data_IF_590784068752
#
_entry.id   IF_590784068752
#
_cell.length_a   1.000
_cell.length_b   1.000
_cell.length_c   1.000
_cell.angle_alpha   90.00
_cell.angle_beta   90.00
_cell.angle_gamma   90.00
#
_symmetry.space_group_name_H-M   'P 1'
#
loop_
_entity.id
_entity.type
_entity.pdbx_description
1 polymer ?
#
# COMPACT_ATOMS: atom_id res chain seq x y z
N UNK A 1 -15.86 -10.55 -70.22
CA UNK A 1 -15.04 -11.72 -70.19
C UNK A 1 -15.45 -12.28 -68.39
N UNK A 2 -15.83 -13.46 -68.41
CA UNK A 2 -16.12 -14.18 -67.31
C UNK A 2 -14.32 -14.29 -66.11
N UNK A 3 -14.24 -13.71 -65.22
CA UNK A 3 -13.19 -14.31 -64.65
C UNK A 3 -13.59 -15.21 -63.41
N UNK A 4 -12.34 -16.52 -63.72
CA UNK A 4 -12.46 -17.88 -63.24
C UNK A 4 -12.07 -18.07 -62.06
N UNK A 5 -12.41 -17.62 -60.59
CA UNK A 5 -11.81 -17.98 -59.35
C UNK A 5 -12.10 -18.96 -58.74
N UNK A 6 -11.13 -19.53 -58.32
CA UNK A 6 -10.60 -20.71 -57.99
C UNK A 6 -11.35 -20.41 -56.50
N UNK A 7 -11.76 -21.69 -55.39
CA UNK A 7 -11.71 -21.99 -54.19
C UNK A 7 -10.45 -21.28 -53.07
N UNK A 8 -11.06 -20.37 -52.28
CA UNK A 8 -10.08 -20.32 -51.23
C UNK A 8 -9.48 -21.76 -50.55
N UNK A 9 -8.45 -21.66 -49.96
CA UNK A 9 -7.72 -23.08 -48.90
C UNK A 9 -7.44 -22.27 -47.89
N UNK A 10 -7.14 -22.72 -46.98
CA UNK A 10 -6.20 -21.91 -45.83
C UNK A 10 -4.66 -21.50 -45.79
N UNK A 11 -4.48 -20.22 -45.73
CA UNK A 11 -3.29 -19.48 -45.61
C UNK A 11 -2.28 -20.40 -45.32
N UNK A 12 -1.10 -20.09 -45.98
CA UNK A 12 0.57 -20.67 -45.58
C UNK A 12 1.87 -19.57 -45.88
N UNK A 13 2.63 -20.44 -44.90
CA UNK A 13 4.04 -19.85 -45.17
C UNK A 13 3.54 -18.05 -44.38
N UNK A 14 2.70 -17.83 -43.01
CA UNK A 14 2.81 -17.00 -42.39
C UNK A 14 4.50 -16.37 -41.99
N UNK A 15 5.00 -15.63 -42.08
CA UNK A 15 6.69 -14.86 -41.92
C UNK A 15 6.68 -14.75 -40.11
N UNK A 16 7.63 -14.80 -39.52
CA UNK A 16 7.83 -14.60 -38.27
C UNK A 16 7.36 -12.93 -37.79
N UNK A 17 7.05 -12.80 -36.77
CA UNK A 17 6.95 -11.00 -36.27
C UNK A 17 8.48 -10.83 -36.20
N UNK A 18 8.53 -8.96 -36.78
CA UNK A 18 9.42 -8.78 -36.48
C UNK A 18 9.58 -7.58 -35.38
N UNK A 19 11.01 -7.68 -34.35
CA UNK A 19 10.84 -6.08 -33.29
C UNK A 19 11.10 -4.87 -34.41
N UNK A 20 10.18 -3.89 -33.72
CA UNK A 20 10.56 -2.75 -34.53
C UNK A 20 11.62 -1.77 -33.25
N UNK A 21 10.79 -1.82 -32.08
CA UNK A 21 11.28 -1.25 -30.94
C UNK A 21 11.17 -1.53 -29.66
N UNK A 22 12.18 -1.80 -29.04
CA UNK A 22 12.22 -2.58 -27.72
C UNK A 22 12.64 -1.46 -26.49
N UNK A 23 11.57 -1.33 -25.41
CA UNK A 23 12.12 -0.79 -24.31
C UNK A 23 12.46 -1.72 -22.91
N UNK A 24 12.55 -1.43 -21.63
CA UNK A 24 12.54 -2.09 -20.61
C UNK A 24 11.30 -2.77 -20.00
N UNK A 25 9.85 -2.21 -20.60
CA UNK A 25 8.53 -2.58 -20.39
C UNK A 25 7.83 -3.21 -21.70
N UNK A 26 7.99 -2.82 -23.16
CA UNK A 26 7.34 -2.53 -24.06
C UNK A 26 8.07 -3.49 -24.94
N UNK A 27 7.37 -4.29 -26.46
CA UNK A 27 7.89 -4.52 -27.59
C UNK A 27 7.32 -4.06 -29.11
N UNK A 28 7.58 -2.84 -29.46
CA UNK A 28 6.57 -2.73 -31.01
C UNK A 28 7.54 -3.83 -31.82
N UNK A 29 5.98 -4.32 -32.44
CA UNK A 29 6.08 -5.69 -33.15
C UNK A 29 5.65 -5.61 -34.56
N UNK A 30 6.14 -6.16 -35.88
CA UNK A 30 5.02 -5.81 -37.10
C UNK A 30 5.40 -7.18 -37.63
N UNK A 31 4.47 -7.57 -38.26
CA UNK A 31 4.08 -8.86 -38.67
C UNK A 31 3.84 -8.75 -40.66
N UNK A 32 3.94 -9.57 -41.10
CA UNK A 32 3.29 -9.50 -42.93
C UNK A 32 2.21 -10.15 -42.99
N UNK A 33 1.77 -10.28 -43.64
CA UNK A 33 0.78 -11.39 -44.12
C UNK A 33 1.16 -12.67 -44.82
N UNK A 34 0.70 -13.81 -44.74
CA UNK A 34 0.92 -15.21 -45.46
C UNK A 34 1.40 -15.04 -46.83
N UNK A 35 2.67 -15.49 -47.08
CA UNK A 35 3.07 -15.53 -48.49
C UNK A 35 2.13 -16.48 -49.25
N UNK A 36 1.93 -16.90 -48.80
CA UNK A 36 0.47 -18.20 -49.71
C UNK A 36 -0.67 -17.64 -49.02
N UNK A 37 -1.46 -16.22 -48.88
CA UNK A 37 -3.08 -15.91 -48.61
C UNK A 37 -3.98 -17.40 -48.31
N UNK A 38 -3.90 -17.48 -49.86
CA UNK A 38 -4.96 -18.34 -50.52
C UNK A 38 -6.74 -18.04 -50.06
N UNK A 39 -6.74 -16.73 -50.11
CA UNK A 39 -8.00 -16.39 -49.87
C UNK A 39 -7.62 -14.68 -48.89
N UNK A 40 -8.92 -14.40 -49.05
CA UNK A 40 -8.73 -12.78 -48.37
C UNK A 40 -8.35 -12.99 -46.85
N UNK A 41 -7.52 -12.64 -46.32
CA UNK A 41 -6.77 -12.60 -45.18
C UNK A 41 -7.93 -11.50 -44.19
N UNK A 42 -8.64 -12.42 -43.42
CA UNK A 42 -9.58 -11.31 -41.91
C UNK A 42 -9.31 -11.06 -40.94
N UNK A 43 -8.42 -11.57 -40.63
CA UNK A 43 -7.81 -11.46 -38.69
C UNK A 43 -6.31 -11.78 -38.76
N UNK A 44 -5.31 -11.28 -38.08
CA UNK A 44 -4.62 -11.55 -37.30
C UNK A 44 -4.57 -11.41 -35.71
N UNK A 45 -3.79 -12.80 -35.40
CA UNK A 45 -3.59 -12.59 -33.76
C UNK A 45 -1.82 -12.26 -33.35
N UNK A 46 -1.54 -11.85 -32.34
CA UNK A 46 -0.33 -12.23 -32.42
C UNK A 46 -0.27 -12.90 -30.39
N UNK A 47 0.43 -13.67 -30.60
CA UNK A 47 1.09 -14.89 -29.90
C UNK A 47 1.96 -14.27 -28.85
N UNK A 48 2.08 -14.16 -27.73
CA UNK A 48 3.44 -13.76 -26.91
C UNK A 48 3.39 -14.74 -25.48
N UNK A 49 4.32 -15.19 -25.57
CA UNK A 49 4.89 -16.52 -24.29
C UNK A 49 6.22 -15.65 -23.69
N UNK A 50 6.91 -15.62 -22.40
CA UNK A 50 7.72 -15.71 -21.11
C UNK A 50 8.43 -16.96 -21.74
N UNK A 51 9.58 -16.30 -22.44
CA UNK A 51 10.98 -17.79 -22.72
C UNK A 51 11.69 -17.75 -21.41
N UNK A 52 12.47 -18.93 -21.79
CA UNK A 52 13.22 -19.20 -20.79
C UNK A 52 14.02 -18.47 -19.88
N UNK A 53 13.84 -17.91 -18.60
CA UNK A 53 14.79 -17.20 -18.21
C UNK A 53 16.49 -16.80 -18.84
N UNK A 54 16.81 -15.61 -19.03
CA UNK A 54 17.89 -15.19 -19.39
C UNK A 54 19.14 -15.62 -18.05
N UNK A 55 20.24 -16.53 -19.09
CA UNK A 55 21.01 -16.47 -17.43
C UNK A 55 21.95 -15.34 -17.63
N UNK A 56 23.51 -15.14 -17.13
CA UNK A 56 23.62 -16.09 -15.55
C UNK A 56 22.93 -15.12 -14.55
N UNK A 57 22.42 -15.42 -13.66
CA UNK A 57 22.56 -15.11 -11.89
C UNK A 57 23.15 -15.93 -11.36
N UNK A 58 23.92 -15.91 -10.17
CA UNK A 58 24.93 -16.97 -9.62
C UNK A 58 24.03 -18.16 -9.37
N UNK A 59 22.76 -18.73 -9.33
CA UNK A 59 22.03 -19.61 -9.22
C UNK A 59 21.05 -19.82 -10.40
N UNK A 60 20.96 -20.89 -11.24
CA UNK A 60 20.89 -20.78 -12.80
C UNK A 60 19.54 -21.51 -12.21
N UNK A 61 18.51 -20.57 -12.73
CA UNK A 61 16.79 -20.76 -12.54
C UNK A 61 15.91 -21.63 -13.30
N UNK A 62 15.02 -22.85 -12.90
CA UNK A 62 14.77 -23.59 -13.45
C UNK A 62 13.78 -22.84 -15.31
N UNK A 63 14.29 -23.92 -16.50
CA UNK A 63 13.58 -23.53 -17.77
C UNK A 63 12.04 -23.50 -17.58
N UNK A 64 11.28 -22.80 -16.99
CA UNK A 64 10.01 -22.79 -17.54
C UNK A 64 9.19 -21.75 -18.46
N UNK A 65 8.92 -22.19 -20.02
CA UNK A 65 8.50 -21.23 -20.52
C UNK A 65 6.85 -20.99 -20.01
N UNK A 66 6.11 -19.76 -20.38
CA UNK A 66 5.07 -19.52 -19.69
C UNK A 66 3.75 -19.60 -20.90
N UNK A 67 2.78 -19.83 -20.16
CA UNK A 67 1.42 -19.87 -20.95
C UNK A 67 1.23 -18.81 -22.48
N UNK A 68 0.91 -19.40 -23.61
CA UNK A 68 0.70 -18.70 -24.75
C UNK A 68 -0.42 -17.96 -24.15
N UNK A 69 -0.30 -16.31 -24.47
CA UNK A 69 -1.23 -14.92 -24.31
C UNK A 69 -1.55 -14.33 -25.60
N UNK A 70 -2.90 -14.06 -25.92
CA UNK A 70 -3.40 -13.28 -27.40
C UNK A 70 -3.14 -12.12 -26.92
N UNK A 71 -2.18 -11.05 -27.54
CA UNK A 71 -2.17 -9.95 -27.04
C UNK A 71 -2.59 -8.99 -28.21
N UNK A 72 -2.85 -9.95 -29.24
CA UNK A 72 -3.91 -8.57 -30.29
C UNK A 72 -4.67 -9.52 -31.52
N UNK A 73 -5.88 -9.43 -31.50
CA UNK A 73 -6.64 -9.66 -32.27
C UNK A 73 -7.16 -8.75 -33.13
N UNK A 74 -7.20 -8.91 -34.78
CA UNK A 74 -7.39 -7.99 -35.77
C UNK A 74 -6.76 -8.32 -36.81
N UNK A 75 -7.30 -6.35 -37.45
CA UNK A 75 -6.83 -6.61 -39.47
C UNK A 75 -5.11 -5.63 -39.04
N UNK A 76 -5.09 -5.12 -38.06
CA UNK A 76 -3.45 -4.64 -38.05
C UNK A 76 -2.16 -5.46 -37.93
N UNK A 77 -1.31 -4.73 -38.81
CA UNK A 77 0.25 -5.78 -38.78
C UNK A 77 0.81 -5.32 -37.95
N UNK A 78 0.95 -4.09 -37.03
CA UNK A 78 1.30 -3.72 -36.11
C UNK A 78 1.29 -3.66 -34.64
N UNK A 79 1.68 -4.40 -33.66
CA UNK A 79 0.86 -3.99 -32.15
C UNK A 79 2.35 -3.32 -31.12
N UNK A 80 2.01 -2.94 -30.25
CA UNK A 80 2.76 -2.33 -29.08
C UNK A 80 2.43 -3.54 -28.04
N UNK A 81 3.28 -4.24 -27.68
CA UNK A 81 2.97 -5.47 -26.35
C UNK A 81 3.93 -4.70 -25.22
N UNK A 82 2.74 -4.25 -24.56
CA UNK A 82 3.16 -3.35 -23.13
C UNK A 82 2.72 -4.34 -21.66
N UNK A 83 3.85 -4.00 -20.80
CA UNK A 83 3.39 -4.50 -19.46
C UNK A 83 4.56 -5.66 -19.27
N UNK A 84 5.85 -5.50 -20.05
CA UNK A 84 6.51 -6.56 -20.06
C UNK A 84 8.13 -6.27 -18.92
N UNK A 85 8.10 -7.37 -18.88
CA UNK A 85 9.42 -7.19 -16.98
C UNK A 85 10.57 -7.01 -17.95
N UNK A 86 11.32 -6.02 -17.51
CA UNK A 86 12.51 -5.56 -17.94
C UNK A 86 13.84 -6.55 -18.26
N UNK A 87 14.82 -6.66 -18.49
CA UNK A 87 16.33 -7.53 -19.04
C UNK A 87 15.20 -9.24 -18.96
N UNK A 88 14.23 -9.29 -19.62
CA UNK A 88 13.21 -10.27 -19.93
C UNK A 88 13.15 -10.93 -20.78
N UNK A 89 13.19 -12.14 -21.46
CA UNK A 89 12.98 -12.97 -22.90
C UNK A 89 11.62 -13.39 -23.27
N UNK A 90 11.01 -12.99 -24.22
CA UNK A 90 9.60 -13.12 -24.58
C UNK A 90 9.98 -14.14 -26.10
N UNK A 91 8.66 -14.49 -26.72
CA UNK A 91 8.52 -15.58 -27.67
C UNK A 91 7.32 -15.19 -28.26
N UNK A 92 7.23 -14.38 -29.43
CA UNK A 92 6.26 -14.00 -30.31
C UNK A 92 6.51 -14.79 -31.60
N UNK A 93 4.88 -14.80 -31.96
CA UNK A 93 4.33 -15.34 -33.05
C UNK A 93 3.25 -14.81 -33.71
N UNK A 94 2.89 -14.64 -35.01
CA UNK A 94 1.44 -14.02 -35.66
C UNK A 94 0.78 -15.14 -36.62
N UNK A 95 -0.44 -15.80 -36.34
CA UNK A 95 -1.36 -16.39 -36.75
C UNK A 95 -2.32 -15.59 -37.44
N UNK A 96 -2.48 -15.92 -38.64
CA UNK A 96 -3.38 -15.60 -39.79
C UNK A 96 -4.07 -16.05 -39.91
N UNK A 97 -5.26 -15.30 -40.36
CA UNK A 97 -7.19 -16.23 -40.40
C UNK A 97 -7.60 -16.08 -41.31
N UNK A 98 -8.01 -16.62 -42.89
CA UNK A 98 -9.05 -16.77 -43.93
C UNK A 98 -10.43 -17.58 -43.57
N UNK A 99 -11.62 -17.25 -44.51
CA UNK A 99 -12.57 -17.96 -44.30
C UNK A 99 -12.04 -19.25 -44.28
N UNK A 100 -11.20 -19.85 -44.40
CA UNK A 100 -11.22 -21.19 -44.84
C UNK A 100 -10.15 -22.26 -43.68
N UNK A 101 -9.29 -20.85 -42.68
CA UNK A 101 -8.53 -21.93 -41.87
C UNK A 101 -7.54 -20.78 -41.40
N UNK A 102 -5.90 -21.00 -40.81
CA UNK A 102 -5.29 -20.54 -40.38
C UNK A 102 -3.82 -20.71 -40.67
N UNK A 103 -2.84 -20.38 -40.47
CA UNK A 103 -1.31 -20.37 -40.15
C UNK A 103 -0.47 -19.39 -39.17
N UNK A 104 0.51 -20.28 -38.78
CA UNK A 104 1.14 -19.73 -37.68
C UNK A 104 2.43 -19.72 -38.41
N UNK A 105 3.27 -18.31 -37.89
CA UNK A 105 4.55 -18.64 -37.78
C UNK A 105 5.19 -19.25 -36.76
N UNK A 106 6.60 -19.24 -37.31
CA UNK A 106 7.66 -20.01 -36.25
C UNK A 106 7.93 -18.58 -35.48
N UNK A 107 8.39 -19.08 -33.77
CA UNK A 107 8.45 -18.25 -32.58
C UNK A 107 9.89 -17.03 -32.91
N UNK A 108 9.26 -15.68 -32.64
CA UNK A 108 11.09 -14.65 -32.68
C UNK A 108 11.05 -14.70 -31.28
N UNK A 109 12.51 -14.66 -30.60
CA UNK A 109 12.63 -14.48 -29.95
C UNK A 109 12.63 -12.95 -29.22
N UNK A 110 12.53 -12.04 -28.60
CA UNK A 110 13.04 -10.77 -28.21
C UNK A 110 13.52 -10.56 -26.46
N UNK A 111 14.45 -9.47 -25.98
CA UNK A 111 14.54 -9.64 -24.57
C UNK A 111 14.04 -8.05 -24.82
N UNK A 112 13.59 -7.95 -23.43
CA UNK A 112 13.15 -6.24 -23.23
C UNK A 112 15.01 -5.84 -22.80
N UNK A 113 14.78 -4.25 -22.34
CA UNK A 113 16.14 -3.62 -22.14
C UNK A 113 16.26 -3.53 -20.58
N UNK A 114 16.90 -3.24 -20.20
CA UNK A 114 17.49 -3.26 -18.33
C UNK A 114 17.38 -1.56 -18.02
N UNK A 115 16.76 -2.22 -16.83
CA UNK A 115 16.77 -0.65 -15.63
C UNK A 115 17.02 -1.24 -14.68
N UNK A 116 17.29 0.37 -13.87
CA UNK A 116 17.82 0.05 -12.46
C UNK A 116 16.98 -0.71 -11.82
N UNK A 117 17.87 -1.57 -10.56
CA UNK A 117 17.26 -2.22 -9.83
C UNK A 117 16.52 -0.91 -9.01
N UNK A 118 15.58 -2.09 -8.43
CA UNK A 118 14.48 -1.14 -7.44
C UNK A 118 14.49 -2.33 -6.05
N UNK A 119 14.59 -1.44 -5.20
CA UNK A 119 14.08 -2.22 -3.67
C UNK A 119 12.30 -2.45 -3.62
N UNK A 120 11.90 -3.38 -3.07
CA UNK A 120 11.02 -4.21 -3.22
C UNK A 120 10.00 -4.57 -2.06
N UNK A 121 10.90 -5.00 -0.80
CA UNK A 121 10.20 -5.46 0.05
C UNK A 121 11.65 -5.49 1.23
N UNK A 122 10.99 -5.14 2.62
CA UNK A 122 12.06 -5.18 3.84
C UNK A 122 12.97 -7.12 3.46
N UNK A 123 14.57 -6.68 3.93
CA UNK A 123 14.61 -7.93 4.27
C UNK A 123 14.66 -8.53 5.61
N UNK A 124 14.65 -10.22 5.81
CA UNK A 124 14.32 -10.87 6.67
C UNK A 124 15.60 -10.81 7.84
N UNK A 125 15.06 -10.59 9.16
CA UNK A 125 16.37 -11.19 10.16
C UNK A 125 15.86 -11.90 11.12
N UNK A 126 16.34 -13.17 11.26
CA UNK A 126 16.60 -14.19 12.29
C UNK A 126 17.70 -14.74 13.00
N UNK A 127 17.43 -14.65 14.42
CA UNK A 127 18.50 -14.54 15.15
C UNK A 127 18.05 -15.75 16.36
N UNK A 128 19.62 -16.42 16.48
CA UNK A 128 19.09 -17.69 17.58
C UNK A 128 20.35 -17.30 18.53
N UNK A 129 20.83 -17.85 19.17
CA UNK A 129 21.89 -17.45 20.74
C UNK A 129 23.11 -17.18 19.98
N UNK A 130 23.47 -17.37 18.86
CA UNK A 130 24.95 -17.49 18.26
C UNK A 130 25.33 -16.55 17.20
N UNK A 131 24.33 -16.48 16.28
CA UNK A 131 23.99 -16.30 15.04
C UNK A 131 22.95 -15.25 14.70
N UNK A 132 22.80 -14.47 13.74
CA UNK A 132 21.90 -13.55 13.17
C UNK A 132 21.85 -14.04 11.44
N UNK A 133 20.89 -14.45 10.85
CA UNK A 133 20.77 -14.66 9.72
C UNK A 133 19.83 -13.71 8.87
N UNK A 134 20.41 -12.99 7.94
CA UNK A 134 20.03 -12.10 7.09
C UNK A 134 19.56 -12.59 5.61
N UNK A 135 18.35 -12.36 5.52
CA UNK A 135 18.17 -13.10 3.34
C UNK A 135 17.04 -11.62 3.50
N UNK A 136 17.83 -11.20 2.26
CA UNK A 136 17.56 -10.10 1.42
C UNK A 136 16.88 -10.93 -0.37
N UNK A 137 16.89 -11.97 -0.56
CA UNK A 137 16.64 -12.93 -1.59
C UNK A 137 15.34 -12.00 -1.98
N UNK A 138 14.20 -11.64 -1.54
CA UNK A 138 12.73 -10.99 -1.96
C UNK A 138 12.91 -9.41 -1.88
N UNK A 139 14.05 -9.04 -1.56
CA UNK A 139 13.98 -7.39 -0.92
C UNK A 139 14.27 -6.48 -2.79
N UNK A 140 14.73 -7.22 -3.60
CA UNK A 140 14.89 -6.43 -4.98
C UNK A 140 14.41 -7.19 -6.01
N UNK A 141 14.25 -6.51 -7.01
CA UNK A 141 13.72 -6.48 -8.93
C UNK A 141 14.79 -6.26 -8.84
N UNK A 142 15.64 -7.08 -9.71
CA UNK A 142 17.24 -6.43 -10.22
C UNK A 142 17.04 -5.91 -11.49
N UNK A 143 16.14 -6.21 -12.40
CA UNK A 143 15.72 -5.22 -13.75
C UNK A 143 16.79 -5.25 -14.81
N UNK A 144 18.46 -6.59 -14.52
CA UNK A 144 19.34 -6.19 -14.89
C UNK A 144 20.35 -7.09 -14.92
N UNK A 145 21.52 -7.60 -15.30
CA UNK A 145 22.65 -8.46 -14.81
C UNK A 145 22.70 -8.28 -13.30
N UNK A 146 23.10 -8.90 -12.14
CA UNK A 146 23.45 -8.44 -11.04
C UNK A 146 24.85 -8.52 -10.73
N UNK A 147 25.82 -6.82 -10.16
CA UNK A 147 27.13 -7.04 -9.95
C UNK A 147 27.47 -7.48 -8.67
N UNK A 148 26.73 -6.88 -7.64
CA UNK A 148 26.60 -7.40 -6.25
C UNK A 148 26.00 -6.81 -5.52
N UNK A 149 25.73 -7.37 -4.29
CA UNK A 149 25.03 -7.28 -3.34
C UNK A 149 25.87 -7.16 -2.08
N UNK A 150 26.22 -5.58 -1.42
CA UNK A 150 26.62 -5.34 -0.38
C UNK A 150 25.92 -5.08 0.75
N UNK A 151 26.40 -5.56 2.22
CA UNK A 151 25.51 -5.53 3.36
C UNK A 151 26.96 -4.20 4.29
N UNK A 152 25.74 -3.25 4.81
CA UNK A 152 26.43 -2.54 5.50
C UNK A 152 25.72 -2.78 7.26
N UNK A 153 26.97 -2.57 8.47
CA UNK A 153 26.37 -2.40 9.94
C UNK A 153 27.09 -0.77 10.06
N UNK A 154 26.35 0.11 10.13
CA UNK A 154 26.83 1.50 10.84
C UNK A 154 27.53 2.01 9.62
N UNK A 155 27.10 1.94 8.28
CA UNK A 155 27.96 1.89 7.01
C UNK A 155 29.13 1.51 6.94
N UNK A 156 29.61 0.72 7.56
CA UNK A 156 30.85 -0.27 7.14
C UNK A 156 30.62 -1.37 6.73
N UNK A 157 31.36 -1.10 5.19
CA UNK A 157 30.83 -2.74 4.84
C UNK A 157 31.44 -4.54 5.50
N UNK A 158 30.31 -4.59 5.44
CA UNK A 158 30.39 -6.43 5.93
C UNK A 158 30.47 -7.24 4.90
N UNK A 159 29.78 -7.49 3.99
CA UNK A 159 29.52 -8.05 2.97
C UNK A 159 29.95 -7.23 1.58
N UNK A 160 30.43 -7.92 1.02
CA UNK A 160 29.69 -7.99 -0.33
C UNK A 160 30.57 -8.94 -1.32
N UNK A 161 29.41 -9.65 -2.65
CA UNK A 161 29.05 -10.53 -3.33
C UNK A 161 27.90 -11.17 -3.96
N UNK A 162 27.62 -11.90 -3.71
CA UNK A 162 26.57 -12.10 -5.27
C UNK A 162 25.33 -13.38 -4.21
N UNK A 163 25.89 -13.28 -3.42
CA UNK A 163 24.23 -14.38 -1.93
C UNK A 163 23.53 -13.02 -1.75
N UNK A 164 22.51 -13.63 -1.37
CA UNK A 164 21.23 -13.04 -1.45
C UNK A 164 21.07 -13.39 0.38
N UNK A 165 21.83 -13.99 0.90
CA UNK A 165 21.68 -14.13 2.15
C UNK A 165 23.45 -14.16 3.27
N UNK A 166 23.03 -14.11 4.74
CA UNK A 166 24.06 -13.76 5.06
C UNK A 166 24.14 -14.42 6.68
N UNK A 167 25.01 -14.89 7.34
CA UNK A 167 25.16 -15.19 8.37
C UNK A 167 26.08 -14.53 9.51
N UNK A 168 25.95 -13.75 10.59
CA UNK A 168 26.91 -12.77 10.93
C UNK A 168 27.31 -13.37 12.68
N UNK A 169 27.65 -13.27 13.29
CA UNK A 169 27.73 -13.89 14.53
C UNK A 169 27.23 -12.78 15.65
N UNK A 170 26.49 -13.25 16.08
CA UNK A 170 25.49 -12.56 17.68
C UNK A 170 26.55 -12.25 18.43
N UNK A 171 26.56 -10.51 18.78
CA UNK A 171 27.07 -10.24 19.56
C UNK A 171 26.13 -9.46 20.90
N UNK A 172 26.02 -9.96 22.00
CA UNK A 172 25.23 -9.82 23.18
C UNK A 172 24.53 -7.53 23.41
N UNK A 173 25.50 -7.38 22.72
CA UNK A 173 25.28 -6.22 23.58
C UNK A 173 25.42 -4.81 22.05
N UNK A 174 25.23 -5.23 21.25
CA UNK A 174 25.81 -4.39 20.27
C UNK A 174 24.16 -4.65 19.09
N UNK A 175 23.51 -3.03 18.87
CA UNK A 175 22.28 -2.81 18.14
C UNK A 175 23.28 -2.98 16.52
N UNK A 176 22.49 -3.41 15.67
CA UNK A 176 22.76 -3.69 13.96
C UNK A 176 22.12 -2.37 13.80
N UNK A 177 23.00 -1.43 12.87
CA UNK A 177 21.75 -0.87 11.47
C UNK A 177 22.36 -1.29 10.20
N UNK A 178 21.77 -2.19 9.88
CA UNK A 178 22.43 -3.25 8.91
C UNK A 178 21.17 -1.81 7.40
N UNK A 179 21.93 -2.03 6.48
CA UNK A 179 21.70 -1.78 4.81
C UNK A 179 22.09 -2.38 3.93
N UNK A 180 21.48 -2.92 2.82
CA UNK A 180 21.71 -4.31 2.02
C UNK A 180 21.58 -2.63 0.50
N UNK A 181 22.36 -3.07 0.06
CA UNK A 181 22.43 -2.67 -1.59
C UNK A 181 22.95 -3.46 -2.64
N UNK A 182 21.95 -3.50 -3.57
CA UNK A 182 21.88 -4.14 -4.49
C UNK A 182 22.62 -3.46 -5.99
N UNK A 183 23.85 -3.77 -6.24
CA UNK A 183 23.99 -3.27 -7.78
C UNK A 183 23.89 -4.11 -8.45
N UNK A 184 23.55 -3.47 -10.20
CA UNK A 184 23.28 -4.11 -11.10
C UNK A 184 24.78 -2.87 -12.28
N UNK A 185 24.43 -2.92 -13.64
CA UNK A 185 25.29 -2.48 -14.87
C UNK A 185 24.88 -1.30 -14.59
N UNK A 186 23.21 -0.81 -14.13
CA UNK A 186 22.36 -0.26 -14.69
C UNK A 186 22.32 0.79 -13.56
N UNK A 187 22.39 0.19 -12.45
CA UNK A 187 22.72 1.35 -11.28
C UNK A 187 22.69 0.49 -10.03
N UNK A 188 21.98 1.12 -8.56
CA UNK A 188 21.94 0.82 -7.15
C UNK A 188 20.53 0.91 -6.68
N UNK A 189 20.03 0.07 -5.98
CA UNK A 189 19.34 0.05 -5.22
C UNK A 189 19.20 -0.14 -3.53
N UNK A 190 19.08 0.38 -2.59
CA UNK A 190 19.06 0.09 -1.15
C UNK A 190 18.21 -0.13 -0.46
N UNK A 191 17.84 -1.08 0.57
CA UNK A 191 16.67 -0.82 1.56
C UNK A 191 16.94 0.07 2.23
N UNK A 192 16.05 0.49 3.05
CA UNK A 192 15.91 1.91 4.17
C UNK A 192 16.97 0.94 5.35
N UNK A 193 17.65 1.56 6.13
CA UNK A 193 18.27 0.82 7.48
C UNK A 193 17.67 0.25 8.37
N UNK A 194 18.06 -0.92 8.89
CA UNK A 194 16.79 -1.62 9.77
C UNK A 194 17.99 -1.71 11.00
N UNK A 195 17.07 -1.33 11.79
CA UNK A 195 17.76 -1.50 13.25
C UNK A 195 17.44 -2.66 13.92
N UNK A 196 18.44 -3.73 14.32
CA UNK A 196 18.34 -4.94 14.70
C UNK A 196 18.69 -4.93 16.53
N UNK A 197 18.23 -4.97 17.61
CA UNK A 197 18.89 -5.17 18.90
C UNK A 197 18.54 -7.17 19.00
N UNK A 198 19.80 -7.41 19.61
CA UNK A 198 19.64 -8.64 20.40
C UNK A 198 18.32 -8.92 21.59
N UNK A 199 18.69 -8.18 22.16
CA UNK A 199 17.74 -8.20 23.38
C UNK A 199 16.28 -7.96 23.27
N UNK A 200 15.80 -6.95 22.35
CA UNK A 200 14.32 -6.61 22.07
C UNK A 200 14.17 -6.83 20.55
N UNK A 201 14.74 -7.77 19.88
CA UNK A 201 14.21 -7.83 18.48
C UNK A 201 14.46 -7.17 17.67
N UNK A 202 13.65 -6.89 16.23
CA UNK A 202 13.57 -5.87 15.26
C UNK A 202 13.18 -4.50 15.81
N UNK A 203 13.80 -3.27 15.63
CA UNK A 203 13.32 -2.07 15.88
C UNK A 203 12.23 -1.42 14.31
N UNK A 204 11.62 -0.56 14.69
CA UNK A 204 11.24 0.44 13.52
C UNK A 204 11.82 0.98 12.42
N UNK A 205 11.74 0.61 11.20
CA UNK A 205 12.20 1.06 10.22
C UNK A 205 12.16 2.66 9.89
N UNK A 206 13.44 3.42 10.07
CA UNK A 206 13.53 4.91 9.65
C UNK A 206 14.32 5.25 8.61
N UNK A 207 13.60 5.90 7.62
CA UNK A 207 13.46 6.35 6.60
C UNK A 207 14.85 7.22 7.03
N UNK A 208 15.74 7.18 5.26
CA UNK A 208 17.22 7.80 5.08
C UNK A 208 16.35 9.60 4.46
N UNK A 209 17.32 10.21 4.95
CA UNK A 209 17.07 11.57 4.93
C UNK A 209 17.46 12.42 3.06
N UNK A 210 16.66 11.91 2.60
CA UNK A 210 16.63 12.00 1.28
C UNK A 210 15.25 12.39 -0.30
N UNK A 211 14.56 13.21 0.21
CA UNK A 211 13.52 13.81 -0.33
C UNK A 211 12.59 14.71 0.47
N UNK A 212 12.78 15.94 0.33
CA UNK A 212 11.81 17.27 0.37
C UNK A 212 10.40 16.88 -0.45
N UNK A 213 8.80 16.35 0.35
CA UNK A 213 8.11 16.89 0.83
C UNK A 213 6.88 15.88 1.13
N UNK A 214 6.21 16.43 1.60
CA UNK A 214 4.29 15.65 2.29
C UNK A 214 4.95 14.96 3.42
N UNK A 215 4.28 15.47 4.71
CA UNK A 215 3.78 14.92 6.07
C UNK A 215 2.73 14.16 5.77
N UNK A 216 2.89 13.38 5.18
CA UNK A 216 1.79 11.72 5.31
C UNK A 216 1.31 11.07 6.72
N UNK A 217 0.65 11.66 8.01
CA UNK A 217 0.31 11.29 9.15
C UNK A 217 -0.07 9.72 8.72
N UNK A 218 0.54 8.60 8.93
CA UNK A 218 0.08 6.96 9.30
C UNK A 218 -0.81 7.18 10.45
N UNK A 219 -2.23 7.16 10.07
CA UNK A 219 -2.94 7.40 11.21
C UNK A 219 -2.85 6.14 11.64
N UNK A 220 -2.70 6.33 13.06
CA UNK A 220 -3.20 5.43 14.29
C UNK A 220 -4.32 5.05 14.18
N UNK A 221 -5.03 3.40 14.37
CA UNK A 221 -6.07 3.12 13.70
C UNK A 221 -7.47 4.12 14.68
N UNK A 222 -8.18 5.00 14.32
CA UNK A 222 -9.36 6.00 15.00
C UNK A 222 -9.66 5.60 16.14
N UNK A 223 -9.59 4.44 16.54
CA UNK A 223 -9.91 3.65 18.50
C UNK A 223 -9.23 4.23 19.36
N UNK A 224 -7.66 4.71 18.80
CA UNK A 224 -6.34 4.67 19.51
C UNK A 224 -6.39 6.29 20.20
N UNK A 225 -7.64 7.60 19.43
CA UNK A 225 -7.53 8.48 19.94
C UNK A 225 -8.49 8.45 21.67
N UNK A 226 -8.08 8.95 22.16
CA UNK A 226 -8.71 9.19 23.84
C UNK A 226 -10.20 9.95 23.67
N UNK A 227 -10.21 10.70 22.55
CA UNK A 227 -11.46 11.55 22.35
C UNK A 227 -12.41 10.67 21.55
N UNK A 228 -12.07 9.41 21.05
CA UNK A 228 -13.08 8.72 20.56
C UNK A 228 -13.71 7.68 21.85
N UNK A 229 -12.80 7.68 22.97
CA UNK A 229 -13.04 6.56 23.85
C UNK A 229 -14.09 7.46 24.98
N UNK A 230 -13.32 8.67 24.99
CA UNK A 230 -14.32 9.35 25.74
C UNK A 230 -15.97 9.48 24.96
N UNK A 231 -15.89 9.78 23.96
CA UNK A 231 -17.62 9.68 23.04
C UNK A 231 -18.21 8.87 22.59
N UNK A 232 -17.60 7.79 23.13
CA UNK A 232 -18.54 6.03 23.26
C UNK A 232 -18.44 5.88 24.47
N UNK A 233 -17.62 6.45 25.71
CA UNK A 233 -18.63 6.14 26.79
C UNK A 233 -19.35 7.20 27.14
N UNK A 234 -19.35 8.71 26.75
CA UNK A 234 -20.86 9.02 26.85
C UNK A 234 -22.11 8.95 26.19
N UNK A 235 -21.56 8.33 25.10
CA UNK A 235 -22.80 7.84 24.35
C UNK A 235 -23.64 6.83 25.35
N UNK A 236 -22.86 5.84 25.66
CA UNK A 236 -23.08 4.57 26.48
C UNK A 236 -24.42 5.13 27.81
N UNK A 237 -23.35 5.60 28.25
CA UNK A 237 -24.10 6.78 29.81
C UNK A 237 -25.24 7.33 29.18
N UNK A 238 -25.36 8.15 27.83
CA UNK A 238 -26.58 8.58 27.86
C UNK A 238 -27.89 7.45 27.13
N UNK A 239 -27.32 6.34 26.83
CA UNK A 239 -28.32 5.55 26.66
C UNK A 239 -28.72 4.31 27.73
N UNK A 240 -28.19 4.38 28.76
CA UNK A 240 -28.26 3.70 29.99
C UNK A 240 -29.39 4.82 30.73
N UNK A 241 -28.81 5.96 30.91
CA UNK A 241 -29.76 7.56 31.55
C UNK A 241 -31.24 7.34 30.94
N UNK A 242 -31.36 7.12 29.38
CA UNK A 242 -32.51 6.92 28.98
C UNK A 242 -32.96 5.40 29.38
N UNK A 243 -32.43 4.29 29.48
CA UNK A 243 -33.26 3.40 29.44
C UNK A 243 -34.04 3.39 31.17
N UNK A 244 -32.82 3.60 31.61
CA UNK A 244 -33.68 3.96 33.36
C UNK A 244 -34.28 4.84 33.33
N UNK A 245 -34.39 5.80 32.89
CA UNK A 245 -35.39 6.84 32.30
C UNK A 245 -36.90 6.28 32.18
N UNK A 246 -37.16 4.95 31.09
CA UNK A 246 -38.14 4.21 30.69
C UNK A 246 -38.55 3.34 31.35
N UNK A 247 -37.95 2.82 32.27
CA UNK A 247 -37.87 1.98 33.38
C UNK A 247 -38.92 2.51 34.33
N UNK A 248 -38.03 3.87 34.74
CA UNK A 248 -38.79 4.38 35.86
C UNK A 248 -40.06 4.80 35.07
N UNK A 249 -40.57 5.71 34.13
CA UNK A 249 -41.93 5.81 33.84
C UNK A 249 -42.88 4.43 33.69
N UNK A 250 -42.41 3.42 33.35
CA UNK A 250 -43.00 2.32 33.62
C UNK A 250 -43.30 2.16 34.69
N UNK A 251 -42.54 2.29 35.80
CA UNK A 251 -42.81 2.05 37.21
C UNK A 251 -43.44 2.72 38.10
N UNK A 252 -43.37 4.00 37.45
CA UNK A 252 -43.87 4.92 38.30
C UNK A 252 -45.58 5.82 37.68
N UNK A 253 -45.85 5.07 36.87
CA UNK A 253 -47.17 4.27 36.22
C UNK A 253 -48.14 4.20 36.81
N UNK A 254 -48.21 4.35 38.40
CA UNK A 254 -49.53 3.47 38.56
C UNK A 254 -50.55 4.43 38.57
N UNK A 255 -52.04 3.88 38.29
CA UNK A 255 -53.26 4.73 38.12
C UNK A 255 -53.82 5.05 39.47
N UNK A 256 -54.22 6.27 39.69
CA UNK A 256 -54.49 7.07 40.45
C UNK A 256 -55.76 6.90 41.46
N UNK A 257 -55.74 6.16 42.31
CA UNK A 257 -56.73 5.89 43.27
C UNK A 257 -57.66 7.13 43.31
N UNK A 258 -58.68 6.97 43.05
CA UNK A 258 -59.95 7.73 43.28
C UNK A 258 -60.46 7.83 45.02
N UNK A 259 -60.31 8.90 45.67
CA UNK A 259 -60.38 8.68 46.94
C UNK A 259 -61.27 9.95 47.52
N UNK A 260 -62.94 9.70 47.26
CA UNK A 260 -64.04 10.89 47.21
C UNK A 260 -63.94 11.13 48.56
N UNK A 261 -63.89 12.66 48.77
CA UNK A 261 -64.02 13.90 50.47
C UNK A 261 -65.04 14.12 50.12
N UNK A 262 -65.82 14.34 51.64
CA UNK A 262 -67.11 14.81 51.58
C UNK A 262 -66.22 16.75 52.23
N UNK A 263 -67.30 17.46 52.47
CA UNK A 263 -66.97 18.61 52.16
C UNK A 263 -66.60 18.99 53.40
N UNK A 264 -65.42 20.39 53.47
CA UNK A 264 -64.56 20.95 54.70
C UNK A 264 -65.32 22.33 55.20
N UNK A 265 -65.69 22.12 56.33
CA UNK A 265 -65.87 23.73 57.36
C UNK A 265 -64.66 24.54 57.52
N UNK A 266 -64.94 25.30 57.54
CA UNK A 266 -63.79 26.62 57.89
C UNK A 266 -63.40 27.00 59.34
N UNK A 267 -61.72 26.78 59.28
CA UNK A 267 -60.93 27.41 60.53
C UNK A 267 -61.43 28.34 61.33
N UNK A 268 -61.69 28.52 62.60
CA UNK A 268 -61.19 29.94 63.40
C UNK A 268 -59.76 29.93 64.26
N UNK A 269 -59.27 30.76 63.99
CA UNK A 269 -57.87 31.37 63.96
C UNK A 269 -57.68 31.88 65.88
N UNK A 270 -56.17 32.12 66.16
CA UNK A 270 -55.58 33.40 66.64
C UNK A 270 -54.57 32.24 67.98
N UNK A 271 -53.46 32.97 68.79
CA UNK A 271 -52.47 33.81 68.03
C UNK A 271 -51.08 33.83 69.27
N UNK A 272 -50.31 33.62 68.57
CA UNK A 272 -48.67 34.44 69.28
C UNK A 272 -48.44 33.93 70.79
N UNK A 273 -47.45 33.40 71.05
CA UNK A 273 -46.21 34.05 71.95
C UNK A 273 -45.16 33.13 71.77
N UNK A 274 -43.99 33.70 71.47
CA UNK A 274 -42.64 34.02 71.97
C UNK A 274 -41.60 33.44 72.32
N UNK A 275 -40.37 33.61 71.64
CA UNK A 275 -39.44 33.72 72.14
C UNK A 275 -38.17 32.80 72.55
N UNK A 276 -36.78 32.52 72.25
CA UNK A 276 -35.81 33.44 72.12
C UNK A 276 -34.78 32.31 71.91
N UNK A 277 -33.64 31.77 71.00
CA UNK A 277 -32.26 31.57 71.50
C UNK A 277 -31.63 31.96 69.89
N UNK A 278 -30.52 33.48 70.10
CA UNK A 278 -29.30 33.61 70.32
C UNK A 278 -28.11 32.72 69.75
N UNK A 279 -27.31 32.52 68.62
CA UNK A 279 -26.31 34.09 68.76
C UNK A 279 -25.34 33.59 67.21
N UNK A 280 -25.09 34.59 66.79
CA UNK A 280 -23.77 34.97 65.72
C UNK A 280 -23.72 34.30 64.62
N UNK A 281 -23.86 35.54 63.54
CA UNK A 281 -23.09 36.75 62.92
C UNK A 281 -22.15 36.52 62.19
N UNK A 282 -21.93 36.51 60.69
CA UNK A 282 -21.52 37.68 59.82
C UNK A 282 -20.31 38.39 59.94
N UNK A 283 -19.25 38.36 58.93
CA UNK A 283 -19.76 39.49 57.74
C UNK A 283 -18.04 39.04 57.30
N UNK A 284 -18.35 39.69 55.15
CA UNK A 284 -17.41 40.19 55.04
C UNK A 284 -16.40 38.96 54.25
N UNK A 285 -16.43 39.31 52.98
CA UNK A 285 -15.98 40.27 51.39
C UNK A 285 -15.28 40.76 51.81
N UNK A 286 -14.14 40.43 51.78
CA UNK A 286 -12.97 40.74 50.82
C UNK A 286 -12.21 39.68 50.08
N UNK A 287 -11.84 39.11 48.39
CA UNK A 287 -10.96 40.04 48.03
C UNK A 287 -9.36 39.27 48.49
N UNK A 288 -9.39 38.61 47.70
CA UNK A 288 -7.90 37.93 47.02
C UNK A 288 -8.11 36.81 47.79
N UNK A 289 -8.36 35.78 46.82
CA UNK A 289 -7.29 35.10 46.41
C UNK A 289 -8.12 34.15 45.54
N UNK A 290 -7.32 35.07 44.42
CA UNK A 290 -6.89 33.85 43.11
C UNK A 290 -7.72 32.64 42.71
N UNK A 291 -8.46 33.13 41.14
CA UNK A 291 -7.24 33.23 40.05
C UNK A 291 -8.48 33.61 38.69
N UNK A 292 -8.59 34.65 38.21
CA UNK A 292 -7.63 34.97 37.36
C UNK A 292 -6.73 34.20 36.32
N UNK A 293 -7.31 33.45 35.57
CA UNK A 293 -7.13 32.65 34.38
C UNK A 293 -8.10 32.83 33.22
N UNK A 294 -9.08 33.77 33.39
CA UNK A 294 -9.70 33.71 31.62
C UNK A 294 -9.05 35.53 31.22
N UNK A 295 -8.12 35.36 30.91
CA UNK A 295 -7.57 36.14 29.89
C UNK A 295 -6.32 36.62 29.11
N UNK A 296 -6.21 36.12 28.18
CA UNK A 296 -5.17 36.51 27.08
C UNK A 296 -4.32 35.82 26.73
N UNK A 297 -3.53 35.82 25.44
CA UNK A 297 -2.30 35.67 25.18
C UNK A 297 -2.73 36.16 23.30
N UNK A 298 -2.79 36.72 22.64
CA UNK A 298 -2.74 37.46 21.31
C UNK A 298 -1.35 37.84 21.00
N UNK A 299 -0.51 37.45 20.25
CA UNK A 299 -0.55 38.19 19.22
C UNK A 299 1.11 37.55 18.19
N UNK A 300 0.87 37.40 16.87
CA UNK A 300 1.33 37.77 15.90
C UNK A 300 1.35 37.56 14.56
N UNK A 301 1.05 38.94 14.38
CA UNK A 301 1.55 39.33 12.82
C UNK A 301 1.44 39.05 11.67
N UNK A 302 0.51 39.57 10.07
CA UNK A 302 1.26 39.51 9.33
C UNK A 302 0.64 41.34 8.95
N UNK A 303 1.73 40.95 7.91
CA UNK A 303 1.81 42.81 7.51
C UNK A 303 1.54 43.19 6.31
N UNK A 304 1.66 44.37 6.19
CA UNK A 304 0.96 45.35 5.66
C UNK A 304 1.19 44.91 3.42
N UNK A 305 0.02 45.40 2.92
CA UNK A 305 0.00 45.90 1.13
C UNK A 305 -1.05 46.32 0.68
N UNK A 306 -1.42 47.83 0.55
CA UNK A 306 -2.23 48.16 -0.51
C UNK A 306 -1.70 49.61 -0.86
N UNK A 307 -1.11 49.30 -1.65
CA UNK A 307 -0.46 50.96 -2.46
C UNK A 307 -1.59 51.31 -3.54
N UNK A 308 -2.27 52.00 -3.40
CA UNK A 308 -3.25 53.07 -4.63
C UNK A 308 -4.75 52.98 -4.73
#
# INVERSE_FOLDING_TARGET
MSEVRTQASPPEQQPSPRPLALTSRSAQVEWDEPLAPNGLIESCELHVRSSCPQPPQPVLPLCVEGQIETRFFGRGRNYNVTGLQPYSSYQLRATCYNNMGSTASNWTTVTTLTEAPQYISPFEVYSNLTLVWLDWSASFSLNGPLRDYSLTDNNLRVYIGFHSYLYIPRTSEKTLSLQVTCTTDIGSASTPIIRYSPATGMSPVEPTPGGKQGVGTQGAPVYSEMWFILLLVFLGLLVLAVLLGLVLRRALRKEPFIRERPPLIPLQKRSQAGGDAYMYVEDDEFVEAIKAFSSVRKEHTMFTDTHL
#
